data_IF_562231442631
#
_entry.id   IF_562231442631
#
_cell.length_a   1.000
_cell.length_b   1.000
_cell.length_c   1.000
_cell.angle_alpha   90.00
_cell.angle_beta   90.00
_cell.angle_gamma   90.00
#
_symmetry.space_group_name_H-M   'P 1'
#
loop_
_entity.id
_entity.type
_entity.pdbx_description
1 polymer ?
#
# COMPACT_ATOMS: atom_id res chain seq x y z
N UNK A 1 2.52 22.50 5.81
CA UNK A 1 1.60 22.21 4.84
C UNK A 1 0.41 21.52 4.88
N UNK A 2 -0.53 22.24 4.37
CA UNK A 2 -1.75 21.40 4.61
C UNK A 2 -1.84 19.79 4.16
N UNK A 3 -2.87 18.80 4.78
CA UNK A 3 -3.30 17.49 3.98
C UNK A 3 -3.69 17.91 2.67
N UNK A 4 -4.52 18.74 2.00
CA UNK A 4 -4.90 18.89 0.61
C UNK A 4 -3.74 19.88 -0.23
N UNK A 5 -2.72 20.35 0.95
CA UNK A 5 -1.60 20.74 -0.28
C UNK A 5 -1.26 19.49 -0.91
N UNK A 6 -0.76 18.83 0.64
CA UNK A 6 0.28 17.83 0.34
C UNK A 6 -0.67 16.69 -1.23
N UNK A 7 -1.95 16.01 -1.12
CA UNK A 7 -3.07 15.51 -2.17
C UNK A 7 -2.07 16.46 -3.65
N UNK A 8 -1.93 17.35 -3.52
CA UNK A 8 -1.58 17.85 -4.96
C UNK A 8 0.15 17.79 -5.52
N UNK A 9 0.70 17.08 -4.44
CA UNK A 9 2.11 17.42 -4.70
C UNK A 9 2.24 15.94 -5.67
N UNK A 10 3.26 16.18 -6.56
CA UNK A 10 3.83 14.63 -7.39
C UNK A 10 4.28 12.82 -6.60
N UNK A 11 4.71 13.71 -5.05
CA UNK A 11 4.81 12.33 -4.22
C UNK A 11 3.70 11.49 -4.41
N UNK A 12 2.85 12.17 -3.85
CA UNK A 12 1.55 11.96 -3.34
C UNK A 12 0.74 10.72 -4.58
N UNK A 13 0.76 11.54 -5.79
CA UNK A 13 0.44 10.75 -7.50
C UNK A 13 1.07 10.04 -7.29
N UNK A 14 2.52 9.59 -7.31
CA UNK A 14 3.40 9.08 -7.24
C UNK A 14 2.98 7.42 -6.26
N UNK A 15 2.98 7.61 -4.94
CA UNK A 15 2.34 7.09 -4.37
C UNK A 15 0.97 6.27 -4.28
N UNK A 16 -0.04 7.17 -4.80
CA UNK A 16 -1.43 6.62 -5.17
C UNK A 16 -1.53 6.11 -6.23
N UNK A 17 -0.80 6.41 -8.01
CA UNK A 17 -0.31 4.99 -8.73
C UNK A 17 0.18 3.53 -8.24
N UNK A 18 1.33 4.09 -7.38
CA UNK A 18 2.09 2.51 -6.95
C UNK A 18 1.02 1.89 -5.84
N UNK A 19 0.31 1.97 -5.53
CA UNK A 19 -0.37 1.69 -4.87
C UNK A 19 -1.97 0.98 -5.65
N UNK A 20 -2.15 1.51 -6.42
CA UNK A 20 -3.49 0.79 -7.72
C UNK A 20 -2.65 -0.33 -8.08
N UNK A 21 -1.36 -0.12 -8.82
CA UNK A 21 -0.76 -0.97 -9.65
C UNK A 21 -0.30 -2.13 -8.57
N UNK A 22 0.02 -2.09 -7.64
CA UNK A 22 -0.21 -3.16 -6.58
C UNK A 22 -1.53 -4.05 -6.06
N UNK A 23 -2.60 -3.17 -6.06
CA UNK A 23 -3.67 -3.33 -6.00
C UNK A 23 -4.42 -4.49 -7.78
N UNK A 24 -3.78 -4.11 -8.53
CA UNK A 24 -4.35 -4.75 -9.52
C UNK A 24 -3.11 -5.52 -10.01
N UNK A 25 -2.04 -5.66 -9.74
CA UNK A 25 -1.32 -6.58 -9.12
C UNK A 25 -1.93 -7.83 -8.53
N UNK A 26 -1.77 -7.92 -7.37
CA UNK A 26 -2.37 -8.81 -6.31
C UNK A 26 -4.00 -9.57 -6.82
N UNK A 27 -4.78 -9.00 -7.78
CA UNK A 27 -6.12 -9.38 -8.37
C UNK A 27 -5.86 -10.35 -8.97
N UNK A 28 -4.64 -10.70 -9.94
CA UNK A 28 -4.41 -11.45 -10.69
C UNK A 28 -2.98 -12.61 -10.49
N UNK A 29 -2.42 -12.24 -8.92
CA UNK A 29 -1.09 -12.83 -8.83
C UNK A 29 -1.23 -13.76 -8.48
N UNK A 30 0.03 -14.53 -8.81
CA UNK A 30 0.11 -16.21 -7.96
C UNK A 30 0.92 -15.91 -6.97
N UNK A 31 1.00 -16.94 -5.68
CA UNK A 31 1.92 -16.36 -4.49
C UNK A 31 3.14 -15.90 -4.65
N UNK A 32 3.72 -16.23 -5.43
CA UNK A 32 5.18 -15.64 -5.82
C UNK A 32 5.03 -14.65 -6.28
N UNK A 33 4.39 -13.62 -6.82
CA UNK A 33 3.92 -12.08 -7.05
C UNK A 33 3.56 -11.43 -6.01
N UNK A 34 2.78 -12.05 -5.32
CA UNK A 34 2.37 -11.89 -3.81
C UNK A 34 2.81 -11.29 -2.64
N UNK A 35 3.88 -12.58 -2.46
CA UNK A 35 5.22 -12.26 -1.94
C UNK A 35 6.08 -10.97 -2.56
N UNK A 36 6.61 -10.45 -3.68
CA UNK A 36 7.15 -9.36 -4.10
C UNK A 36 6.33 -8.52 -3.86
N UNK A 37 4.92 -8.33 -3.70
CA UNK A 37 4.35 -6.97 -4.12
C UNK A 37 4.63 -7.05 -2.58
N UNK A 38 4.14 -7.67 -1.39
CA UNK A 38 4.28 -7.77 -0.10
C UNK A 38 5.81 -7.19 0.58
N UNK A 39 6.68 -7.66 -0.07
CA UNK A 39 7.96 -7.33 0.35
C UNK A 39 8.31 -5.81 -0.38
N UNK A 40 7.81 -5.05 -1.84
CA UNK A 40 7.89 -3.80 -2.13
C UNK A 40 6.82 -2.96 -1.20
N UNK A 41 5.99 -3.10 -0.77
CA UNK A 41 4.67 -2.84 -0.24
C UNK A 41 5.35 -2.23 1.09
N UNK A 42 6.33 -2.83 2.21
CA UNK A 42 6.85 -3.21 3.53
C UNK A 42 7.98 -2.27 3.14
N UNK A 43 8.83 -2.32 2.39
CA UNK A 43 10.05 -1.14 1.98
C UNK A 43 9.19 0.17 1.67
N UNK A 44 8.81 0.42 0.85
CA UNK A 44 8.09 1.74 0.08
C UNK A 44 7.10 2.19 1.89
N UNK A 45 6.12 1.52 2.42
CA UNK A 45 5.62 2.47 4.08
C UNK A 45 6.24 2.33 5.10
N UNK A 46 7.33 1.67 4.78
CA UNK A 46 8.56 2.23 6.17
C UNK A 46 8.79 2.93 5.74
N UNK A 47 9.68 3.26 4.49
CA UNK A 47 10.35 4.62 3.67
C UNK A 47 9.16 5.57 4.07
N UNK A 48 8.31 5.61 3.63
CA UNK A 48 7.28 6.92 3.32
C UNK A 48 6.89 7.16 5.13
N UNK A 49 6.72 6.33 6.08
CA UNK A 49 6.50 6.58 7.28
C UNK A 49 7.91 7.07 7.97
N UNK A 50 9.12 7.31 7.17
CA UNK A 50 10.17 7.65 8.18
C UNK A 50 10.50 8.77 7.33
N UNK A 51 10.36 9.26 5.99
CA UNK A 51 10.70 10.31 5.37
C UNK A 51 9.72 11.58 5.51
N UNK A 52 8.09 11.16 5.37
CA UNK A 52 6.78 11.96 5.10
C UNK A 52 5.98 11.32 5.66
N UNK A 53 5.51 11.79 7.63
CA UNK A 53 4.91 10.92 8.04
C UNK A 53 3.09 11.47 7.69
N UNK A 54 3.27 12.63 7.38
CA UNK A 54 2.06 13.36 7.02
C UNK A 54 1.32 12.78 5.77
N UNK A 55 2.42 12.12 4.61
CA UNK A 55 1.87 11.06 3.43
C UNK A 55 1.56 9.90 3.92
N UNK A 56 2.74 9.48 4.75
CA UNK A 56 1.97 8.20 5.31
C UNK A 56 0.36 8.49 5.98
N UNK A 57 0.33 8.94 6.51
CA UNK A 57 -1.25 9.21 7.18
C UNK A 57 -2.13 9.09 6.39
N UNK A 58 -1.82 9.81 5.24
CA UNK A 58 -3.20 9.50 4.29
C UNK A 58 -3.05 8.26 4.12
N UNK A 59 -1.84 7.63 3.44
CA UNK A 59 -2.27 6.16 2.69
C UNK A 59 -2.18 4.87 3.60
N UNK A 60 -2.40 5.14 5.46
CA UNK A 60 -1.96 4.03 6.32
C UNK A 60 -3.29 3.29 5.70
N UNK A 61 -4.96 3.64 5.45
CA UNK A 61 -5.72 2.61 4.95
C UNK A 61 -5.39 2.01 3.91
N UNK A 62 -4.45 2.61 2.91
CA UNK A 62 -4.01 1.05 2.00
C UNK A 62 -3.25 0.48 2.36
N UNK A 63 -1.99 1.02 2.84
CA UNK A 63 -1.30 0.21 3.84
C UNK A 63 -2.08 -1.36 4.48
N UNK A 64 -2.96 -1.24 4.95
CA UNK A 64 -3.96 -1.83 5.85
C UNK A 64 -4.86 -2.83 4.59
N UNK A 65 -5.31 -2.38 4.29
CA UNK A 65 -6.13 -2.86 2.80
C UNK A 65 -5.24 -3.82 1.77
N UNK A 66 -3.96 -3.17 1.68
CA UNK A 66 -3.00 -4.33 0.69
C UNK A 66 -2.23 -5.10 1.36
N UNK A 67 -2.55 -5.30 2.90
CA UNK A 67 -2.14 -6.18 4.12
C UNK A 67 -2.98 -7.31 4.11
N UNK A 68 -4.38 -6.99 3.79
CA UNK A 68 -5.56 -7.87 4.25
C UNK A 68 -5.33 -8.79 2.81
N UNK A 69 -5.21 -7.80 1.63
CA UNK A 69 -5.36 -8.24 -0.09
C UNK A 69 -4.12 -9.82 0.20
N UNK A 70 -3.21 -9.32 0.65
CA UNK A 70 -1.97 -10.42 0.40
C UNK A 70 -2.41 -11.54 1.93
N UNK A 71 -2.60 -11.10 2.64
CA UNK A 71 -3.26 -12.09 3.36
C UNK A 71 -4.11 -13.25 3.03
N UNK A 72 -5.29 -12.39 2.25
CA UNK A 72 -6.72 -13.24 1.68
C UNK A 72 -5.58 -14.45 0.68
N UNK A 73 -5.32 -13.96 -0.28
CA UNK A 73 -4.50 -14.56 -1.32
C UNK A 73 -3.36 -15.33 -0.75
N UNK A 74 -2.90 -15.71 -0.03
CA UNK A 74 -1.58 -16.27 0.75
C UNK A 74 -2.48 -17.26 1.27
N UNK A 75 -3.65 -17.01 2.04
CA UNK A 75 -3.99 -18.10 3.09
C UNK A 75 -5.66 -18.68 2.68
N UNK A 76 -6.36 -17.73 1.82
CA UNK A 76 -7.26 -18.49 1.31
C UNK A 76 -8.59 -17.61 2.19
N UNK A 77 -8.06 -17.25 3.24
CA UNK A 77 -8.92 -16.79 4.25
C UNK A 77 -9.18 -15.23 5.15
N UNK A 78 -9.58 -14.49 4.59
CA UNK A 78 -10.38 -13.37 4.73
C UNK A 78 -9.81 -12.72 6.05
N UNK A 79 -9.53 -11.76 6.60
CA UNK A 79 -8.91 -11.48 7.62
C UNK A 79 -9.70 -9.82 8.01
N UNK A 80 -10.39 -9.39 8.69
CA UNK A 80 -10.93 -8.15 9.00
C UNK A 80 -10.20 -7.73 10.06
N UNK A 81 -9.18 -6.46 9.26
CA UNK A 81 -8.26 -6.00 10.51
C UNK A 81 -9.36 -4.71 11.25
N UNK A 82 -9.59 -4.88 12.43
CA UNK A 82 -10.38 -3.52 12.96
C UNK A 82 -9.33 -2.48 13.31
#
# INVERSE_FOLDING_TARGET
MSLIELMKTKEYKDADKKVKDWKERLSKANNSEVMKVKDEKLAFFSEMRKSNQDLYSIFEINDKELSELIYEKLTGKKVIID
#
